data_IF_081128670889
#
_entry.id   IF_081128670889
#
_cell.length_a   1.000
_cell.length_b   1.000
_cell.length_c   1.000
_cell.angle_alpha   90.00
_cell.angle_beta   90.00
_cell.angle_gamma   90.00
#
_symmetry.space_group_name_H-M   'P 1'
#
loop_
_entity.id
_entity.type
_entity.pdbx_description
1 polymer ?
#
# COMPACT_ATOMS: atom_id res chain seq x y z
N UNK A 1 5.31 5.72 13.25
CA UNK A 1 4.65 5.32 11.87
C UNK A 1 4.58 3.86 12.23
N UNK A 2 5.10 3.01 12.50
CA UNK A 2 5.28 1.67 12.27
C UNK A 2 4.07 0.77 13.33
N UNK A 3 3.44 1.97 14.14
CA UNK A 3 2.02 1.50 15.45
C UNK A 3 0.68 1.55 14.15
N UNK A 4 0.81 1.81 13.19
CA UNK A 4 -0.25 2.71 12.19
C UNK A 4 0.00 1.93 10.85
N UNK A 5 0.87 2.55 9.71
CA UNK A 5 1.15 2.71 8.49
C UNK A 5 1.99 0.97 8.47
N UNK A 6 2.87 0.46 9.56
CA UNK A 6 3.43 -0.95 9.36
C UNK A 6 2.59 -1.78 9.66
N UNK A 7 2.57 -1.76 10.91
CA UNK A 7 0.60 -2.93 10.95
C UNK A 7 -0.11 -3.47 10.32
N UNK A 8 -0.52 -2.26 9.84
CA UNK A 8 -1.96 -2.21 8.81
C UNK A 8 -1.14 -2.36 7.44
N UNK A 9 -0.24 -2.60 7.03
CA UNK A 9 0.24 -3.49 6.32
C UNK A 9 0.81 -4.95 6.30
N UNK A 10 1.71 -4.76 7.29
CA UNK A 10 2.08 -6.12 7.46
C UNK A 10 1.30 -6.89 7.71
N UNK A 11 0.50 -7.03 8.56
CA UNK A 11 -0.20 -7.73 9.05
C UNK A 11 -1.31 -8.96 8.01
N UNK A 12 -1.76 -8.12 6.35
CA UNK A 12 -1.80 -8.81 5.84
C UNK A 12 -1.35 -9.43 4.95
N UNK A 13 -0.40 -8.69 4.40
CA UNK A 13 0.73 -9.60 3.90
C UNK A 13 1.17 -10.56 4.56
N UNK A 14 1.31 -11.16 5.68
CA UNK A 14 1.41 -12.07 6.24
C UNK A 14 0.44 -13.12 5.87
N UNK A 15 -0.90 -13.13 6.12
CA UNK A 15 -2.36 -13.45 6.68
C UNK A 15 -1.94 -14.46 4.87
N UNK A 16 -1.82 -13.61 3.86
CA UNK A 16 -2.09 -13.89 2.40
C UNK A 16 -0.69 -14.51 2.13
N UNK A 17 0.57 -14.99 2.84
CA UNK A 17 1.74 -15.66 2.98
C UNK A 17 2.66 -15.34 1.76
N UNK A 18 2.32 -13.71 1.29
CA UNK A 18 3.07 -13.39 0.18
C UNK A 18 4.78 -13.75 0.51
N UNK A 19 5.39 -14.92 -0.50
CA UNK A 19 6.71 -15.04 0.01
C UNK A 19 7.36 -14.69 -1.46
N UNK A 20 8.99 -15.30 -1.35
CA UNK A 20 9.92 -15.12 -2.36
C UNK A 20 9.62 -15.76 -3.43
N UNK A 21 9.49 -14.28 -4.93
CA UNK A 21 9.32 -14.97 -6.10
C UNK A 21 7.57 -15.01 -6.66
N UNK A 22 6.63 -14.62 -5.32
CA UNK A 22 5.49 -14.19 -5.79
C UNK A 22 5.24 -12.96 -6.45
N UNK A 23 4.77 -12.94 -7.23
CA UNK A 23 3.93 -11.31 -8.48
C UNK A 23 3.31 -10.80 -7.48
N UNK A 24 3.07 -9.94 -6.82
CA UNK A 24 2.37 -9.15 -5.78
C UNK A 24 2.73 -7.62 -6.33
N UNK A 25 1.75 -6.51 -5.68
CA UNK A 25 1.33 -5.17 -6.47
C UNK A 25 0.62 -4.61 -4.95
N UNK A 26 0.89 -3.39 -4.99
CA UNK A 26 0.74 -2.18 -4.46
C UNK A 26 -0.04 -1.39 -5.29
N UNK A 27 -1.34 -1.56 -4.79
CA UNK A 27 -2.61 -0.05 -5.39
C UNK A 27 -2.37 1.17 -4.63
N UNK A 28 -2.24 1.98 -4.83
CA UNK A 28 -1.77 3.28 -4.24
C UNK A 28 -0.35 3.46 -3.26
N UNK A 29 0.22 4.90 -3.70
CA UNK A 29 1.53 4.56 -2.82
C UNK A 29 1.47 5.79 -2.52
N UNK A 30 1.06 6.09 -1.63
CA UNK A 30 1.31 7.02 0.13
C UNK A 30 1.96 6.21 1.02
N UNK A 31 1.25 6.66 2.20
CA UNK A 31 2.13 6.38 3.79
C UNK A 31 2.00 5.38 4.08
N UNK A 32 0.53 4.45 3.38
CA UNK A 32 0.90 2.88 3.65
C UNK A 32 1.47 1.85 2.43
N UNK A 33 1.07 2.23 1.24
CA UNK A 33 1.68 1.55 0.24
C UNK A 33 3.38 1.61 0.01
N UNK A 34 4.02 2.93 0.24
CA UNK A 34 5.60 2.62 0.57
C UNK A 34 6.07 1.83 1.78
N UNK A 35 5.16 1.14 2.91
CA UNK A 35 5.34 0.19 3.93
C UNK A 35 5.05 -0.81 3.26
N UNK A 36 3.79 -0.96 2.18
CA UNK A 36 3.42 -1.99 1.98
C UNK A 36 4.48 -3.16 0.63
N UNK A 37 5.32 -2.28 0.14
CA UNK A 37 6.20 -2.37 -0.77
C UNK A 37 7.84 -2.91 -0.31
N UNK A 38 8.04 -1.41 1.00
CA UNK A 38 9.06 -2.12 1.91
C UNK A 38 9.09 -3.74 2.17
N UNK A 39 8.07 -4.20 3.26
CA UNK A 39 7.52 -5.33 3.28
C UNK A 39 7.76 -6.57 2.45
N UNK A 40 6.79 -6.64 0.85
CA UNK A 40 6.75 -7.34 0.19
C UNK A 40 8.42 -7.71 -0.56
N UNK A 41 9.14 -6.25 -0.57
CA UNK A 41 10.38 -6.50 -1.26
C UNK A 41 11.16 -7.50 0.19
N UNK A 42 11.05 -6.93 0.77
CA UNK A 42 12.06 -7.65 2.13
C UNK A 42 11.66 -9.62 2.18
N UNK A 43 10.20 -9.88 1.65
CA UNK A 43 10.21 -11.05 1.50
C UNK A 43 10.85 -12.01 0.14
N UNK A 44 10.74 -10.84 -0.50
CA UNK A 44 11.56 -11.16 -1.78
C UNK A 44 10.76 -11.63 -3.08
N UNK A 45 9.39 -11.29 -2.54
CA UNK A 45 8.68 -11.06 -3.86
C UNK A 45 8.47 -9.97 -4.88
N UNK A 46 8.37 -10.04 -6.10
CA UNK A 46 8.25 -8.94 -7.10
C UNK A 46 7.08 -8.45 -7.23
N UNK A 47 7.59 -7.02 -6.84
CA UNK A 47 6.60 -6.03 -6.49
C UNK A 47 6.61 -5.00 -7.19
N UNK A 48 5.29 -4.55 -8.10
CA UNK A 48 4.62 -3.90 -9.28
C UNK A 48 4.23 -2.87 -8.06
N UNK A 49 4.13 -1.61 -8.10
CA UNK A 49 3.56 -0.53 -7.67
C UNK A 49 2.61 0.42 -8.64
N UNK A 50 1.03 0.54 -8.22
CA UNK A 50 0.15 0.83 -9.47
C UNK A 50 0.08 2.50 -8.35
N UNK A 51 0.20 3.73 -9.04
CA UNK A 51 -0.52 5.12 -8.34
C UNK A 51 -0.82 5.72 -10.02
N UNK A 52 -1.15 6.56 -9.20
CA UNK A 52 -1.85 8.35 -10.30
C UNK A 52 -0.74 9.02 -11.01
N UNK A 53 0.31 9.41 -10.54
CA UNK A 53 1.24 10.12 -10.77
C UNK A 53 2.73 9.72 -11.34
N UNK A 54 3.49 10.31 -11.27
CA UNK A 54 5.21 9.76 -11.78
C UNK A 54 5.86 10.56 -11.48
N UNK A 55 5.75 11.33 -10.37
CA UNK A 55 6.82 12.13 -9.03
C UNK A 55 7.52 11.15 -8.43
N UNK A 56 6.65 9.59 -7.78
CA UNK A 56 6.99 8.71 -7.21
C UNK A 56 7.74 7.33 -7.56
N UNK A 57 7.62 7.68 -9.28
CA UNK A 57 8.43 6.47 -9.83
C UNK A 57 9.65 6.30 -9.38
N UNK A 58 10.80 7.55 -9.11
CA UNK A 58 11.84 6.97 -8.52
C UNK A 58 11.90 6.72 -7.05
N UNK A 59 11.17 7.07 -6.54
CA UNK A 59 11.23 6.61 -5.27
C UNK A 59 10.89 4.89 -5.50
N UNK A 60 9.36 4.84 -5.64
CA UNK A 60 9.37 2.98 -5.62
C UNK A 60 10.83 2.35 -6.26
N UNK A 61 10.74 2.43 -7.53
CA UNK A 61 12.17 1.83 -8.12
C UNK A 61 13.33 1.81 -6.81
N UNK A 62 13.31 3.05 -6.21
CA UNK A 62 14.53 2.90 -5.21
C UNK A 62 14.23 1.92 -4.18
N UNK A 63 12.96 2.06 -3.38
CA UNK A 63 12.38 1.21 -2.35
C UNK A 63 12.56 -0.40 -2.75
N UNK A 64 12.81 -0.68 -4.00
CA UNK A 64 12.97 -1.94 -4.65
C UNK A 64 11.94 -2.38 -5.34
N UNK A 65 10.90 -1.74 -5.69
CA UNK A 65 9.95 -1.93 -6.54
C UNK A 65 10.40 -2.47 -7.80
N UNK A 66 10.18 -3.82 -8.92
CA UNK A 66 10.54 -3.93 -10.37
C UNK A 66 9.80 -3.57 -11.42
N UNK A 67 8.26 -2.88 -10.61
CA UNK A 67 7.79 -2.27 -11.53
C UNK A 67 7.13 -1.19 -11.27
N UNK A 68 6.95 -0.19 -11.65
CA UNK A 68 6.10 0.79 -11.49
C UNK A 68 5.50 1.16 -12.29
N UNK A 69 3.95 1.50 -12.36
CA UNK A 69 2.46 1.92 -13.34
C UNK A 69 1.96 2.79 -13.03
N UNK A 70 1.89 4.04 -13.65
CA UNK A 70 0.99 4.88 -13.85
C UNK A 70 -0.52 4.07 -14.24
N UNK A 71 -1.56 4.66 -13.65
CA UNK A 71 -2.98 3.42 -13.86
C UNK A 71 -3.70 4.77 -15.16
N UNK A 72 -3.38 5.86 -14.85
CA UNK A 72 -3.93 6.82 -16.03
C UNK A 72 -3.25 6.68 -17.46
N UNK A 73 -2.40 5.66 -17.75
CA UNK A 73 -1.73 5.32 -19.22
C UNK A 73 -2.19 3.58 -19.30
N UNK A 74 -3.32 3.68 -20.16
CA UNK A 74 -3.87 2.17 -20.32
C UNK A 74 -2.90 1.06 -20.75
N UNK A 75 -1.76 1.62 -21.43
CA UNK A 75 -1.11 0.97 -22.15
C UNK A 75 0.01 0.19 -21.01
N UNK A 76 0.39 0.98 -20.12
CA UNK A 76 1.22 0.18 -19.30
C UNK A 76 0.19 -0.75 -18.53
N UNK A 77 -0.93 -0.67 -18.45
CA UNK A 77 -1.67 -1.71 -17.93
C UNK A 77 -2.28 -2.89 -18.65
N UNK A 78 -1.79 -3.27 -19.79
CA UNK A 78 -2.39 -3.81 -21.00
C UNK A 78 -1.44 -5.15 -20.63
N UNK A 79 -1.81 -6.56 -20.42
CA UNK A 79 -1.71 -7.45 -20.58
C UNK A 79 -1.30 -8.22 -19.03
N UNK A 80 -1.48 -7.19 -17.95
CA UNK A 80 -1.71 -7.62 -16.69
C UNK A 80 -2.38 -8.57 -15.79
N UNK A 81 -3.26 -9.02 -16.54
CA UNK A 81 -4.42 -10.08 -16.75
C UNK A 81 -3.89 -11.15 -15.84
N UNK A 82 -4.36 -12.10 -15.10
CA UNK A 82 -4.09 -12.96 -14.37
C UNK A 82 -2.38 -13.18 -14.04
N UNK A 83 -1.55 -12.09 -13.68
CA UNK A 83 -0.42 -11.64 -13.19
C UNK A 83 -0.14 -12.20 -11.81
N UNK A 84 -0.98 -11.51 -10.87
CA UNK A 84 -0.50 -11.55 -9.41
C UNK A 84 -0.98 -12.11 -8.50
N UNK A 85 -0.26 -12.55 -7.73
CA UNK A 85 -0.93 -13.39 -6.64
C UNK A 85 -1.42 -12.65 -5.57
N UNK A 86 -1.22 -11.63 -5.55
CA UNK A 86 -1.41 -10.71 -4.13
C UNK A 86 -1.66 -9.28 -4.48
N UNK A 87 -2.81 -8.37 -4.16
CA UNK A 87 -2.72 -7.05 -4.09
C UNK A 87 -3.20 -6.22 -3.32
N UNK A 88 -2.13 -5.57 -2.58
CA UNK A 88 -2.67 -4.72 -1.28
C UNK A 88 -2.91 -3.54 -1.90
N UNK A 89 -4.58 -3.30 -1.53
CA UNK A 89 -5.14 -1.67 -2.06
C UNK A 89 -4.55 -0.73 -0.74
N UNK A 90 -3.92 0.54 -1.02
CA UNK A 90 -3.98 1.66 -0.09
C UNK A 90 -4.53 2.64 -0.57
N UNK A 91 -5.36 2.92 -1.54
CA UNK A 91 -6.18 3.65 -1.88
C UNK A 91 -7.20 4.61 -1.00
N UNK A 92 -6.75 5.79 -0.73
CA UNK A 92 -7.93 6.56 -0.01
C UNK A 92 -8.85 7.15 -0.23
N UNK A 93 -9.72 6.63 -1.62
CA UNK A 93 -10.81 7.31 -2.25
C UNK A 93 -11.33 6.70 -3.23
N UNK A 94 -12.90 6.77 -3.44
CA UNK A 94 -13.26 5.50 -4.58
C UNK A 94 -12.35 5.47 -5.67
N UNK A 95 -12.28 4.10 -5.70
CA UNK A 95 -11.48 3.21 -6.65
C UNK A 95 -12.51 1.60 -7.26
N UNK A 96 -12.26 1.61 -8.62
CA UNK A 96 -13.09 0.83 -8.97
C UNK A 96 -12.40 -0.64 -9.03
N UNK A 97 -12.92 -1.89 -8.21
CA UNK A 97 -11.91 -3.00 -7.38
C UNK A 97 -11.54 -4.14 -8.75
N UNK A 98 -12.80 -4.30 -9.33
CA UNK A 98 -12.88 -5.00 -10.65
C UNK A 98 -11.54 -4.85 -11.28
N UNK A 99 -11.02 -3.34 -11.73
CA UNK A 99 -9.66 -3.09 -12.38
C UNK A 99 -8.74 -3.88 -12.02
N UNK A 100 -8.63 -3.91 -10.86
CA UNK A 100 -7.35 -5.11 -10.31
C UNK A 100 -7.27 -6.42 -9.85
N UNK A 101 -8.72 -6.16 -9.75
CA UNK A 101 -9.13 -8.34 -9.42
C UNK A 101 -9.09 -9.02 -10.96
N UNK A 102 -9.13 -8.39 -11.90
CA UNK A 102 -8.35 -8.94 -12.87
C UNK A 102 -7.58 -9.43 -13.32
N UNK A 103 -6.48 -8.63 -12.61
CA UNK A 103 -4.97 -8.98 -12.81
C UNK A 103 -4.62 -10.08 -11.30
N UNK A 104 -5.14 -10.34 -10.77
CA UNK A 104 -5.13 -11.35 -9.87
C UNK A 104 -5.35 -12.87 -10.93
N UNK A 105 -4.41 -13.70 -10.67
CA UNK A 105 -4.32 -15.05 -10.57
C UNK A 105 -5.57 -15.75 -10.45
N UNK A 106 -6.35 -16.75 -11.48
CA UNK A 106 -7.51 -17.40 -10.96
C UNK A 106 -7.28 -18.35 -10.21
N UNK A 107 -8.25 -18.63 -9.38
CA UNK A 107 -8.00 -19.55 -8.42
C UNK A 107 -7.51 -19.14 -7.13
N UNK A 108 -6.28 -18.36 -7.12
CA UNK A 108 -5.17 -18.38 -6.15
C UNK A 108 -4.66 -16.60 -5.74
N UNK A 109 -5.42 -15.81 -6.46
CA UNK A 109 -4.66 -14.77 -6.62
C UNK A 109 -5.76 -13.57 -5.38
N UNK A 110 -5.61 -13.21 -4.72
CA UNK A 110 -6.09 -12.59 -3.59
C UNK A 110 -5.82 -11.00 -3.13
N UNK A 111 -6.99 -10.30 -3.18
CA UNK A 111 -6.84 -8.55 -3.04
C UNK A 111 -7.29 -7.71 -1.54
N UNK A 112 -6.50 -7.43 -0.57
CA UNK A 112 -6.63 -6.72 0.59
C UNK A 112 -6.77 -5.28 0.08
N UNK A 113 -7.76 -4.74 0.44
CA UNK A 113 -8.45 -3.44 1.39
C UNK A 113 -7.79 -2.77 2.15
N UNK A 114 -7.29 -2.20 2.54
CA UNK A 114 -6.42 -1.51 3.82
C UNK A 114 -6.65 0.41 3.75
N UNK A 115 -7.40 0.91 2.83
CA UNK A 115 -7.66 2.19 2.32
C UNK A 115 -8.68 2.66 2.74
N UNK A 116 -8.80 3.56 3.57
CA UNK A 116 -10.15 3.80 4.52
C UNK A 116 -10.66 4.87 3.13
N UNK A 117 -11.04 5.22 2.29
CA UNK A 117 -11.72 6.00 1.59
C UNK A 117 -12.92 4.85 0.65
N UNK A 118 -14.17 4.73 1.36
CA UNK A 118 -15.14 3.56 1.78
C UNK A 118 -16.37 3.58 0.57
N UNK A 119 -16.14 4.03 -0.35
CA UNK A 119 -17.30 3.71 -1.38
C UNK A 119 -16.92 2.92 -2.42
N UNK A 120 -15.67 2.30 -2.52
CA UNK A 120 -15.14 1.37 -3.38
C UNK A 120 -16.22 -0.15 -2.88
N UNK A 121 -16.79 -0.78 -4.20
CA UNK A 121 -18.00 -1.54 -3.58
C UNK A 121 -17.88 -2.83 -4.85
N UNK A 122 -18.06 -4.09 -3.96
CA UNK A 122 -17.94 -4.66 -5.34
C UNK A 122 -19.04 -5.99 -4.83
N UNK A 123 -20.49 -6.08 -6.22
CA UNK A 123 -21.57 -6.62 -5.97
C UNK A 123 -21.61 -8.14 -6.10
N UNK A 124 -22.27 -9.40 -5.35
CA UNK A 124 -22.37 -9.89 -5.54
C UNK A 124 -22.45 -10.81 -7.09
N UNK A 125 -23.00 -10.40 -7.91
CA UNK A 125 -23.10 -10.58 -9.25
C UNK A 125 -21.53 -10.02 -9.47
N UNK A 126 -21.10 -8.83 -9.71
CA UNK A 126 -19.85 -8.89 -10.13
C UNK A 126 -18.90 -9.48 -9.35
N UNK A 127 -18.92 -10.53 -8.40
CA UNK A 127 -18.34 -11.54 -7.83
C UNK A 127 -18.48 -13.07 -8.36
N UNK A 128 -19.23 -12.96 -9.23
CA UNK A 128 -19.85 -14.37 -10.29
C UNK A 128 -19.18 -14.14 -11.60
N UNK A 129 -19.14 -13.07 -12.09
CA UNK A 129 -18.96 -13.05 -13.36
C UNK A 129 -17.48 -12.66 -13.81
N UNK A 130 -16.93 -13.07 -14.73
CA UNK A 130 -15.93 -12.90 -14.85
C UNK A 130 -16.08 -10.43 -15.34
N UNK A 131 -14.45 -9.72 -14.72
CA UNK A 131 -13.33 -10.97 -14.57
C UNK A 131 -12.90 -11.18 -12.93
N UNK A 132 -14.26 -11.04 -12.04
CA UNK A 132 -14.03 -11.03 -10.78
C UNK A 132 -13.96 -12.75 -10.02
N UNK A 133 -14.73 -13.36 -10.61
CA UNK A 133 -14.87 -14.86 -10.70
C UNK A 133 -13.81 -15.72 -10.12
N UNK A 134 -14.00 -16.57 -9.09
CA UNK A 134 -12.82 -17.19 -8.49
C UNK A 134 -11.43 -16.80 -8.29
N UNK A 135 -11.46 -14.84 -7.50
CA UNK A 135 -10.76 -14.61 -7.00
C UNK A 135 -11.04 -13.74 -5.44
N UNK A 136 -10.24 -13.80 -4.69
CA UNK A 136 -10.79 -13.31 -3.45
C UNK A 136 -10.35 -12.11 -3.23
N UNK A 137 -11.46 -10.78 -2.17
CA UNK A 137 -10.96 -9.48 -1.92
C UNK A 137 -11.74 -9.54 -0.32
N UNK A 138 -10.96 -9.14 0.35
CA UNK A 138 -11.46 -8.83 1.41
C UNK A 138 -10.32 -7.35 2.30
N UNK A 139 -11.35 -6.81 3.41
CA UNK A 139 -10.52 -5.79 4.24
C UNK A 139 -9.80 -6.24 5.38
N UNK A 140 -8.48 -5.75 5.46
CA UNK A 140 -8.23 -5.92 6.90
C UNK A 140 -7.68 -3.87 7.30
N UNK A 141 -7.60 -4.42 8.56
CA UNK A 141 -7.52 -2.79 9.65
C UNK A 141 -7.19 -2.70 10.29
N UNK A 142 -5.82 -2.31 10.46
CA UNK A 142 -4.94 -2.51 11.62
C UNK A 142 -4.14 -3.71 12.04
N UNK A 143 -3.87 -4.08 13.33
CA UNK A 143 -3.54 -5.26 13.72
C UNK A 143 -3.92 -5.29 15.21
N UNK A 144 -3.93 -6.09 15.80
CA UNK A 144 -3.86 -6.71 17.15
C UNK A 144 -2.41 -6.36 18.22
N UNK A 145 -2.33 -6.14 19.30
CA UNK A 145 -1.16 -5.73 20.06
C UNK A 145 0.16 -7.27 19.82
N UNK A 146 -0.28 -8.40 19.73
CA UNK A 146 0.45 -9.45 18.81
C UNK A 146 1.46 -9.20 17.49
N UNK A 147 0.45 -8.94 16.24
CA UNK A 147 0.86 -8.41 15.16
C UNK A 147 1.68 -7.05 15.22
N UNK A 148 1.56 -6.09 15.86
CA UNK A 148 1.90 -4.87 15.88
C UNK A 148 3.35 -5.47 16.30
N UNK A 149 3.52 -6.44 17.48
CA UNK A 149 5.03 -6.14 18.45
C UNK A 149 5.44 -7.45 17.08
N UNK A 150 5.35 -7.99 16.10
CA UNK A 150 5.74 -8.85 15.08
C UNK A 150 5.97 -7.53 14.26
N UNK A 151 5.46 -7.40 13.94
CA UNK A 151 5.66 -6.06 12.76
C UNK A 151 6.55 -5.02 13.15
N UNK A 152 6.83 -5.00 14.02
CA UNK A 152 8.11 -3.96 14.98
C UNK A 152 9.19 -4.64 14.65
N UNK A 153 9.35 -6.00 15.78
CA UNK A 153 10.21 -7.34 15.41
C UNK A 153 10.94 -7.35 14.18
N UNK A 154 10.04 -7.75 13.18
CA UNK A 154 10.61 -7.67 11.70
C UNK A 154 11.07 -6.34 11.04
N UNK A 155 10.57 -4.99 11.64
CA UNK A 155 11.02 -3.72 10.63
C UNK A 155 12.25 -3.50 11.31
N UNK A 156 12.41 -3.83 12.62
CA UNK A 156 13.81 -3.84 13.32
C UNK A 156 14.84 -4.71 12.99
N UNK A 157 14.73 -6.09 12.85
CA UNK A 157 15.05 -6.88 12.37
C UNK A 157 15.66 -6.86 10.53
N UNK A 158 14.60 -6.43 9.80
CA UNK A 158 15.37 -6.21 8.49
C UNK A 158 15.83 -4.69 8.19
N UNK A 159 15.58 -3.87 8.71
CA UNK A 159 16.24 -2.47 8.87
C UNK A 159 14.99 -1.52 8.07
N UNK A 160 13.72 -1.64 8.08
CA UNK A 160 12.40 -1.14 7.66
C UNK A 160 11.85 -0.51 8.47
N UNK A 161 12.34 0.87 7.56
CA UNK A 161 11.58 1.84 8.30
C UNK A 161 10.67 3.00 7.09
N UNK A 162 9.86 3.86 8.10
CA UNK A 162 9.24 4.66 6.90
C UNK A 162 10.02 5.56 6.84
N UNK A 163 9.46 6.03 5.52
CA UNK A 163 10.22 7.41 5.23
C UNK A 163 9.30 8.60 5.70
N UNK A 164 10.13 9.48 6.29
CA UNK A 164 9.74 10.72 7.30
C UNK A 164 9.81 11.87 6.81
N UNK A 165 9.14 12.85 7.03
CA UNK A 165 9.56 14.38 6.73
C UNK A 165 9.25 15.01 8.47
N UNK A 166 9.99 15.76 8.98
CA UNK A 166 10.19 16.06 10.18
C UNK A 166 9.86 17.26 10.37
N UNK A 167 9.28 17.73 11.21
CA UNK A 167 8.40 18.80 11.27
C UNK A 167 8.67 19.33 13.02
N UNK A 168 8.94 20.94 12.91
CA UNK A 168 8.28 21.64 14.33
C UNK A 168 6.95 21.09 15.24
N UNK A 169 6.78 21.13 16.41
CA UNK A 169 5.76 20.90 17.01
C UNK A 169 4.98 22.56 17.44
N UNK A 170 4.90 23.21 16.31
CA UNK A 170 4.30 24.77 16.01
C UNK A 170 2.76 24.78 15.27
N UNK A 171 2.25 25.64 15.71
CA UNK A 171 1.03 25.65 14.68
C UNK A 171 1.29 25.83 12.98
N UNK A 172 2.10 26.58 12.55
CA UNK A 172 2.38 27.30 11.62
C UNK A 172 2.55 25.93 10.30
N UNK A 173 3.80 25.05 11.42
CA UNK A 173 3.91 23.85 10.93
C UNK A 173 3.15 22.65 10.46
N UNK A 174 2.75 22.71 11.45
CA UNK A 174 1.24 21.87 12.07
C UNK A 174 0.27 21.75 10.58
N UNK A 175 -0.33 23.07 10.73
CA UNK A 175 -1.66 23.14 9.17
C UNK A 175 -0.89 23.27 7.82
N UNK A 176 0.45 23.40 7.65
CA UNK A 176 1.23 22.95 6.21
C UNK A 176 1.26 21.93 6.14
N UNK A 177 1.50 21.01 6.69
CA UNK A 177 1.61 19.53 6.67
C UNK A 177 0.19 19.11 6.66
N UNK A 178 -0.88 19.50 7.21
CA UNK A 178 -2.03 19.04 6.90
C UNK A 178 -2.49 19.69 5.27
N UNK A 179 -2.25 20.57 4.94
CA UNK A 179 -2.35 20.96 4.01
C UNK A 179 -1.72 20.52 2.48
N UNK A 180 -0.40 20.15 2.40
CA UNK A 180 0.52 19.33 2.06
C UNK A 180 -0.01 17.76 1.78
N UNK A 181 -0.73 16.93 3.02
CA UNK A 181 -1.45 15.80 2.88
C UNK A 181 -2.71 16.09 1.85
N UNK A 182 -3.05 16.49 2.06
CA UNK A 182 -4.36 17.16 1.23
C UNK A 182 -4.57 16.73 -0.20
N UNK A 183 -2.91 17.46 -0.80
CA UNK A 183 -2.84 18.07 -2.11
C UNK A 183 -1.89 16.73 -2.30
N UNK A 184 -1.55 15.69 -1.45
CA UNK A 184 -0.52 14.40 -1.51
C UNK A 184 0.43 15.10 -2.25
N UNK A 185 1.11 16.03 -1.60
CA UNK A 185 2.94 16.57 -1.52
C UNK A 185 3.80 15.46 -0.43
N UNK A 186 3.08 14.73 0.31
CA UNK A 186 3.86 14.19 1.68
C UNK A 186 4.90 13.11 0.81
N UNK A 187 5.82 12.41 1.51
CA UNK A 187 6.72 11.62 1.15
C UNK A 187 7.58 10.79 2.63
N UNK A 188 6.58 10.11 3.08
CA UNK A 188 5.26 9.97 3.17
C UNK A 188 4.78 10.10 4.05
N UNK A 189 5.31 10.35 5.54
CA UNK A 189 4.67 10.31 6.64
C UNK A 189 5.09 12.07 7.44
N UNK A 190 4.55 12.56 7.88
CA UNK A 190 4.94 13.41 9.01
C UNK A 190 5.26 12.79 10.01
N UNK A 191 6.19 13.52 10.62
CA UNK A 191 6.49 13.19 12.22
C UNK A 191 6.88 14.73 12.79
N UNK A 192 5.82 15.12 13.98
CA UNK A 192 6.58 16.16 14.61
C UNK A 192 7.33 15.83 15.51
N UNK A 193 8.72 16.87 15.87
CA UNK A 193 9.56 16.80 16.92
C UNK A 193 9.21 17.61 17.69
N UNK A 194 8.49 16.91 19.05
CA UNK A 194 7.90 17.20 20.38
C UNK A 194 9.21 17.98 21.20
N UNK A 195 10.50 17.88 20.71
CA UNK A 195 11.46 19.04 21.29
C UNK A 195 11.50 19.73 20.71
N UNK A 196 10.72 20.22 19.80
CA UNK A 196 10.21 21.94 19.21
C UNK A 196 9.43 22.25 20.07
N UNK A 197 8.01 22.04 20.73
CA UNK A 197 7.17 22.46 21.70
C UNK A 197 7.26 23.84 22.07
N UNK A 198 8.51 24.07 22.54
CA UNK A 198 8.76 25.26 23.52
C UNK A 198 9.71 26.00 23.88
N UNK A 199 10.07 26.20 21.75
CA UNK A 199 10.82 27.30 21.15
C UNK A 199 10.24 28.29 20.57
#
# INVERSE_FOLDING_TARGET
PLFCAGVTTFSPIQLSRVQRGDNVAVAGFGGLGHMALKYMVSLGADVTVFDLTEDKRKDALRMGAKKYVNVKNETEIKGMENSFDFIISTIPMNFEPLTYMQMLKIDTGEMCVVGLDGQASVTTMQLIQHPASRRRIYGSLIGGIKETQEAIDYSVKHGIYPEVEIIPANAAAIDEAYRNILDGKVKYRYVIDMSTMNQ
#
